data_IF_415868139818
#
_entry.id   IF_415868139818
#
_cell.length_a   1.000
_cell.length_b   1.000
_cell.length_c   1.000
_cell.angle_alpha   90.00
_cell.angle_beta   90.00
_cell.angle_gamma   90.00
#
_symmetry.space_group_name_H-M   'P 1'
#
loop_
_entity.id
_entity.type
_entity.pdbx_description
1 polymer ?
#
# COMPACT_ATOMS: atom_id res chain seq x y z
N UNK A 1 -0.87 0.16 -17.36
CA UNK A 1 -0.74 1.53 -16.87
C UNK A 1 -1.38 1.64 -15.18
N UNK A 2 -2.21 1.82 -15.52
CA UNK A 2 -3.37 1.45 -14.02
C UNK A 2 -2.89 0.63 -13.24
N UNK A 3 -2.88 -0.66 -13.45
CA UNK A 3 -2.07 -1.37 -12.34
C UNK A 3 -0.31 -1.50 -11.92
N UNK A 4 0.23 -0.98 -12.76
CA UNK A 4 1.69 -0.52 -12.52
C UNK A 4 1.74 0.34 -11.61
N UNK A 5 1.07 1.86 -12.01
CA UNK A 5 0.89 2.67 -11.18
C UNK A 5 0.14 2.46 -9.34
N UNK A 6 -0.79 1.83 -9.37
CA UNK A 6 -1.09 1.53 -8.09
C UNK A 6 -0.54 0.32 -7.57
N UNK A 7 0.63 -0.60 -7.77
CA UNK A 7 1.63 -0.94 -7.61
C UNK A 7 2.89 -0.09 -7.21
N UNK A 8 3.22 0.59 -8.06
CA UNK A 8 4.10 1.48 -7.48
C UNK A 8 3.89 1.96 -6.10
N UNK A 9 2.65 2.65 -6.25
CA UNK A 9 2.08 3.24 -5.25
C UNK A 9 1.80 2.84 -3.72
N UNK A 10 1.18 1.31 -3.59
CA UNK A 10 1.43 0.61 -2.60
C UNK A 10 2.55 0.14 -2.68
N UNK A 11 3.92 0.20 -3.22
CA UNK A 11 5.64 -0.15 -2.81
C UNK A 11 5.94 0.73 -2.21
N UNK A 12 5.71 2.04 -2.63
CA UNK A 12 5.90 3.66 -2.23
C UNK A 12 5.44 4.12 -0.24
N UNK A 13 4.42 3.22 -0.38
CA UNK A 13 3.26 3.57 0.62
C UNK A 13 3.90 2.56 2.05
N UNK A 14 4.20 1.74 1.65
CA UNK A 14 4.64 0.70 2.62
C UNK A 14 6.26 0.84 2.71
N UNK A 15 7.17 1.11 2.06
CA UNK A 15 8.61 1.53 1.70
C UNK A 15 9.23 2.48 1.63
N UNK A 16 8.55 3.71 1.29
CA UNK A 16 8.90 4.83 0.67
C UNK A 16 10.17 5.42 1.38
N UNK A 17 10.03 5.02 2.84
CA UNK A 17 10.84 5.52 4.12
C UNK A 17 12.74 5.18 3.95
N UNK A 18 12.18 4.30 2.82
CA UNK A 18 13.93 3.44 2.76
C UNK A 18 14.65 4.29 1.74
N UNK A 19 13.96 5.17 0.47
CA UNK A 19 14.57 5.95 -0.32
C UNK A 19 15.27 6.96 0.40
N UNK A 20 16.19 7.98 -0.65
CA UNK A 20 16.90 8.84 0.02
C UNK A 20 15.54 10.07 -0.30
N UNK A 21 16.12 11.33 -0.08
CA UNK A 21 15.17 12.36 -0.41
C UNK A 21 14.94 12.75 -1.42
N UNK A 22 15.95 12.59 -2.32
CA UNK A 22 15.26 12.63 -3.86
C UNK A 22 14.53 12.06 -4.42
N UNK A 23 14.99 10.59 -4.19
CA UNK A 23 13.98 9.55 -4.72
C UNK A 23 12.83 9.70 -4.66
N UNK A 24 12.28 9.69 -2.83
CA UNK A 24 11.70 10.19 -2.54
C UNK A 24 10.73 11.07 -3.19
N UNK A 25 11.04 12.38 -3.19
CA UNK A 25 10.58 13.69 -3.52
C UNK A 25 9.81 13.18 -5.35
N UNK A 26 11.30 12.73 -5.73
CA UNK A 26 10.34 12.85 -7.40
C UNK A 26 10.07 11.89 -7.88
N UNK A 27 9.81 10.30 -6.81
CA UNK A 27 8.75 8.96 -7.05
C UNK A 27 7.30 9.64 -6.71
N UNK A 28 7.22 10.53 -5.79
CA UNK A 28 6.20 11.35 -5.08
C UNK A 28 5.39 11.91 -6.22
N UNK A 29 6.38 12.87 -6.85
CA UNK A 29 5.47 14.27 -7.78
C UNK A 29 5.23 13.40 -9.09
N UNK A 30 5.91 12.30 -9.40
CA UNK A 30 6.14 11.41 -10.79
C UNK A 30 4.76 10.47 -10.54
N UNK A 31 4.64 9.52 -9.08
CA UNK A 31 3.43 8.71 -9.07
C UNK A 31 2.22 9.59 -8.54
N UNK A 32 2.29 9.80 -7.76
CA UNK A 32 1.40 10.82 -6.89
C UNK A 32 0.61 12.20 -7.21
N UNK A 33 1.74 12.67 -7.98
CA UNK A 33 1.00 14.21 -8.21
C UNK A 33 1.04 14.25 -10.02
N UNK A 34 1.62 13.23 -10.75
CA UNK A 34 0.81 13.29 -11.94
C UNK A 34 1.85 13.59 -13.20
N UNK A 35 3.44 14.50 -12.22
CA UNK A 35 4.04 15.17 -12.86
C UNK A 35 5.22 14.23 -14.01
N UNK A 36 5.11 15.00 -15.59
CA UNK A 36 6.12 14.28 -16.45
C UNK A 36 7.31 14.25 -15.76
N UNK A 37 8.59 13.38 -16.52
CA UNK A 37 9.68 13.61 -16.36
C UNK A 37 10.15 14.70 -16.37
N UNK A 38 9.15 15.15 -18.10
CA UNK A 38 9.81 17.09 -18.05
C UNK A 38 9.59 18.22 -17.12
N UNK A 39 8.19 17.78 -16.63
CA UNK A 39 8.13 18.71 -15.80
C UNK A 39 8.76 18.66 -14.38
N UNK A 40 8.81 17.52 -14.04
CA UNK A 40 10.47 17.55 -12.71
C UNK A 40 11.78 17.73 -13.39
N UNK A 41 11.91 17.80 -14.67
CA UNK A 41 13.13 18.24 -14.91
C UNK A 41 13.43 20.19 -14.78
N UNK A 42 11.55 20.57 -15.55
CA UNK A 42 11.90 21.98 -15.31
C UNK A 42 12.41 22.45 -14.18
N UNK A 43 11.14 21.68 -13.79
CA UNK A 43 11.55 22.59 -12.14
C UNK A 43 12.68 22.31 -10.88
N UNK A 44 13.37 21.54 -11.12
CA UNK A 44 14.08 20.72 -10.43
C UNK A 44 15.61 20.98 -10.92
N UNK A 45 15.58 21.63 -11.95
CA UNK A 45 16.76 21.83 -13.31
C UNK A 45 17.91 20.77 -13.28
N UNK A 46 17.13 19.66 -13.47
CA UNK A 46 17.85 18.26 -13.25
C UNK A 46 17.66 17.73 -15.21
N UNK A 47 18.44 17.36 -15.65
CA UNK A 47 18.33 16.70 -16.77
C UNK A 47 16.84 15.45 -17.02
N UNK A 48 16.06 15.56 -17.73
CA UNK A 48 15.00 14.66 -17.70
C UNK A 48 15.83 13.29 -17.92
N UNK A 49 16.46 12.85 -18.62
CA UNK A 49 17.18 11.66 -18.17
C UNK A 49 17.59 11.38 -16.72
N UNK A 50 18.04 12.33 -16.43
CA UNK A 50 18.66 12.14 -14.77
C UNK A 50 17.85 12.24 -13.83
N UNK A 51 16.73 12.80 -14.11
CA UNK A 51 15.08 12.22 -13.29
C UNK A 51 14.49 11.19 -13.19
N UNK A 52 14.48 10.33 -14.52
CA UNK A 52 13.98 9.12 -15.14
C UNK A 52 15.38 8.10 -14.23
N UNK A 53 16.74 8.56 -14.20
CA UNK A 53 17.22 7.67 -13.73
C UNK A 53 17.13 7.26 -11.77
N UNK A 54 16.85 8.51 -11.10
CA UNK A 54 16.39 8.63 -9.79
C UNK A 54 15.23 8.09 -9.50
N UNK A 55 14.27 8.30 -10.72
CA UNK A 55 12.63 7.05 -9.76
C UNK A 55 12.91 5.69 -10.72
N UNK A 56 13.70 5.50 -11.83
CA UNK A 56 14.39 4.15 -12.03
C UNK A 56 15.32 3.29 -10.77
N UNK A 57 15.85 3.74 -10.07
CA UNK A 57 16.42 3.33 -8.95
C UNK A 57 15.52 2.92 -7.46
N UNK A 58 14.78 4.87 -7.45
CA UNK A 58 13.81 4.48 -6.33
C UNK A 58 12.63 3.23 -6.58
N UNK A 59 12.11 2.96 -7.87
CA UNK A 59 11.52 1.87 -8.25
C UNK A 59 12.42 0.70 -7.65
N UNK A 60 13.76 0.29 -8.33
CA UNK A 60 14.18 -1.05 -8.21
C UNK A 60 14.05 -1.42 -6.75
N UNK A 61 14.76 -0.25 -5.86
CA UNK A 61 14.78 -0.39 -4.20
C UNK A 61 13.78 -0.70 -3.58
N UNK A 62 11.94 -0.51 -3.97
CA UNK A 62 11.54 -0.52 -3.59
C UNK A 62 10.86 -2.28 -4.10
N UNK A 63 10.69 -2.67 -5.16
CA UNK A 63 10.50 -3.96 -5.93
C UNK A 63 11.46 -4.97 -4.91
N UNK A 64 12.47 -5.00 -4.94
CA UNK A 64 13.67 -5.93 -4.44
C UNK A 64 13.36 -5.52 -3.10
N UNK A 65 12.90 -4.85 -1.88
CA UNK A 65 12.44 -4.62 -0.76
C UNK A 65 11.58 -5.97 -0.80
N UNK A 66 10.28 -5.68 -1.61
CA UNK A 66 9.30 -6.65 -1.37
C UNK A 66 9.82 -8.10 -2.21
N UNK A 67 10.56 -8.17 -2.98
CA UNK A 67 10.79 -9.77 -2.82
C UNK A 67 11.74 -10.41 -1.96
N UNK A 68 12.27 -9.69 -1.03
CA UNK A 68 13.00 -9.96 0.28
C UNK A 68 11.74 -10.07 1.53
N UNK A 69 11.25 -9.47 1.81
CA UNK A 69 10.44 -9.20 2.95
C UNK A 69 9.15 -9.83 2.04
N UNK A 70 8.23 -9.52 1.64
CA UNK A 70 6.73 -10.32 1.11
C UNK A 70 5.83 -9.50 1.81
N UNK A 71 6.05 -8.17 2.69
CA UNK A 71 5.13 -7.71 3.18
C UNK A 71 3.98 -7.66 2.78
N UNK A 72 3.79 -6.66 2.06
CA UNK A 72 2.77 -6.28 0.59
C UNK A 72 1.63 -7.26 0.20
N UNK A 73 2.51 -8.68 -0.14
CA UNK A 73 1.95 -10.01 -0.18
C UNK A 73 0.97 -10.54 1.01
N UNK A 74 1.75 -10.68 2.33
CA UNK A 74 1.25 -11.20 3.64
C UNK A 74 -0.38 -10.16 4.02
N UNK A 75 0.44 -8.57 3.95
CA UNK A 75 -0.87 -7.58 4.22
C UNK A 75 -2.29 -7.86 2.86
N UNK A 76 -1.98 -8.37 2.36
CA UNK A 76 -3.01 -8.60 1.06
C UNK A 76 -4.04 -10.01 1.35
N UNK A 77 -3.07 -11.15 2.37
CA UNK A 77 -3.67 -12.07 2.66
C UNK A 77 -4.26 -12.00 3.38
N UNK A 78 -3.97 -11.40 4.79
CA UNK A 78 -4.66 -11.07 5.84
C UNK A 78 -6.23 -10.65 5.97
N UNK A 79 -6.05 -9.49 4.78
CA UNK A 79 -7.41 -8.29 4.61
C UNK A 79 -8.28 -9.01 4.20
N UNK A 80 -7.41 -10.07 3.31
CA UNK A 80 -8.52 -11.39 2.62
C UNK A 80 -9.51 -12.35 3.80
N UNK A 81 -8.57 -12.49 4.58
CA UNK A 81 -8.78 -13.49 5.47
C UNK A 81 -10.06 -13.13 6.87
N UNK A 82 -8.96 -11.88 6.93
CA UNK A 82 -10.07 -10.59 7.85
C UNK A 82 -11.57 -10.39 7.27
N UNK A 83 -11.63 -10.23 5.87
CA UNK A 83 -12.84 -9.70 5.40
C UNK A 83 -14.15 -11.02 5.12
N UNK A 84 -13.24 -12.58 4.85
CA UNK A 84 -13.83 -13.73 5.42
C UNK A 84 -14.12 -13.88 6.49
N UNK A 85 -13.79 -13.32 7.00
CA UNK A 85 -14.08 -13.60 8.77
C UNK A 85 -15.30 -13.02 9.06
N UNK A 86 -15.31 -11.75 8.74
CA UNK A 86 -16.18 -10.35 8.80
C UNK A 86 -17.26 -11.07 8.30
N UNK A 87 -17.61 -11.85 7.66
CA UNK A 87 -18.83 -12.09 6.36
C UNK A 87 -19.23 -13.41 7.56
N UNK A 88 -18.44 -14.44 8.18
CA UNK A 88 -18.63 -15.36 8.53
C UNK A 88 -19.58 -14.76 9.95
N UNK A 89 -18.44 -13.87 10.43
CA UNK A 89 -19.27 -13.38 12.06
C UNK A 89 -20.45 -12.67 11.84
N UNK A 90 -20.88 -11.95 10.92
CA UNK A 90 -22.22 -11.33 10.30
C UNK A 90 -22.79 -12.88 10.06
N UNK A 91 -23.04 -13.65 9.83
CA UNK A 91 -23.93 -14.80 9.51
C UNK A 91 -23.74 -15.53 10.93
N UNK A 92 -23.32 -15.57 11.81
CA UNK A 92 -23.39 -16.13 13.19
C UNK A 92 -24.08 -14.94 14.40
N UNK A 93 -23.85 -13.43 13.57
CA UNK A 93 -24.85 -12.86 14.67
C UNK A 93 -25.99 -12.90 14.35
N UNK A 94 -26.14 -12.94 12.96
CA UNK A 94 -27.98 -13.14 12.95
C UNK A 94 -28.52 -14.43 13.41
N UNK A 95 -27.85 -15.75 13.72
CA UNK A 95 -28.46 -16.42 14.65
C UNK A 95 -28.14 -17.06 15.93
N UNK A 96 -27.15 -15.89 16.08
CA UNK A 96 -27.55 -16.35 17.83
C UNK A 96 -28.04 -14.49 18.41
N UNK A 97 -28.73 -15.14 19.80
CA UNK A 97 -29.21 -13.97 20.69
C UNK A 97 -28.22 -14.13 21.64
N UNK A 98 -28.45 -13.07 22.89
CA UNK A 98 -28.54 -12.28 24.11
C UNK A 98 -26.90 -12.97 24.47
N UNK A 99 -26.07 -13.52 24.99
CA UNK A 99 -24.63 -13.53 25.73
C UNK A 99 -23.93 -13.98 24.32
N UNK A 100 -24.56 -15.25 23.73
CA UNK A 100 -23.60 -15.72 22.50
C UNK A 100 -23.60 -14.14 21.41
N UNK A 101 -24.31 -13.79 20.91
CA UNK A 101 -24.93 -12.71 20.31
C UNK A 101 -23.46 -11.61 20.47
N UNK A 102 -23.67 -11.01 21.57
CA UNK A 102 -22.69 -9.94 22.43
C UNK A 102 -21.37 -10.76 21.99
N UNK A 103 -21.08 -11.60 22.33
CA UNK A 103 -19.75 -12.21 21.94
C UNK A 103 -19.24 -12.00 20.45
N UNK A 104 -20.31 -12.39 19.37
CA UNK A 104 -19.61 -11.75 18.31
C UNK A 104 -19.77 -10.64 17.97
N UNK A 105 -20.66 -9.48 18.51
CA UNK A 105 -19.95 -8.90 18.36
C UNK A 105 -19.00 -8.14 18.65
N UNK A 106 -18.35 -8.14 19.67
CA UNK A 106 -17.47 -7.99 20.27
C UNK A 106 -16.17 -8.29 19.55
N UNK A 107 -16.31 -9.51 18.84
CA UNK A 107 -15.26 -10.35 18.06
C UNK A 107 -15.25 -9.25 16.66
N UNK A 108 -16.45 -8.81 16.09
CA UNK A 108 -16.42 -8.08 15.01
C UNK A 108 -15.62 -6.93 15.43
N UNK A 109 -15.90 -6.12 16.26
CA UNK A 109 -14.79 -4.81 17.20
C UNK A 109 -13.41 -5.05 16.69
N UNK A 110 -13.12 -6.28 17.40
CA UNK A 110 -11.86 -6.76 17.57
C UNK A 110 -11.08 -7.00 15.97
N UNK A 111 -11.97 -7.27 15.41
CA UNK A 111 -11.16 -7.81 13.29
C UNK A 111 -11.33 -6.17 12.80
N UNK A 112 -12.38 -5.51 13.26
CA UNK A 112 -11.99 -4.05 12.82
C UNK A 112 -10.74 -3.17 12.85
N UNK A 113 -9.99 -3.52 13.92
CA UNK A 113 -8.75 -3.09 14.40
C UNK A 113 -7.70 -3.96 13.69
N UNK A 114 -7.65 -4.79 13.49
CA UNK A 114 -7.09 -5.28 12.31
C UNK A 114 -7.36 -4.92 10.59
N UNK A 115 -7.99 -4.37 10.27
CA UNK A 115 -7.84 -3.57 9.23
C UNK A 115 -7.15 -2.03 9.29
N UNK A 116 -6.55 -1.63 10.16
CA UNK A 116 -6.15 -0.12 10.37
C UNK A 116 -6.77 0.96 10.98
#
# INVERSE_FOLDING_TARGET
MKNQTYRMTMLFDFYGELLTAKQKEYFDLHYNADYSLSEIAEETGISRQGVWDIIKRAEETLRKTEEKTGLIRRFREHLEAVAEMEDILAKLTEQTEGEARALTEQLSETLNKLKG
#
